data_IF_155745180386
#
_entry.id   IF_155745180386
#
_cell.length_a   1.000
_cell.length_b   1.000
_cell.length_c   1.000
_cell.angle_alpha   90.00
_cell.angle_beta   90.00
_cell.angle_gamma   90.00
#
_symmetry.space_group_name_H-M   'P 1'
#
loop_
_entity.id
_entity.type
_entity.pdbx_description
1 polymer ?
#
# COMPACT_ATOMS: atom_id res chain seq x y z
N UNK A 1 4.11 7.71 3.00
CA UNK A 1 4.86 7.20 3.31
C UNK A 1 6.24 6.42 2.91
N UNK A 2 7.63 6.15 2.97
CA UNK A 2 8.17 5.56 1.76
C UNK A 2 8.75 3.76 2.62
N UNK A 3 8.37 2.98 2.03
CA UNK A 3 9.09 2.37 2.11
C UNK A 3 10.21 1.28 1.32
N UNK A 4 11.65 1.04 2.07
CA UNK A 4 12.66 0.23 1.50
C UNK A 4 12.29 -0.77 0.60
N UNK A 5 12.43 -0.79 -0.62
CA UNK A 5 12.97 -1.76 -1.59
C UNK A 5 14.23 -2.48 -2.15
N UNK A 6 14.51 -3.32 -2.02
CA UNK A 6 15.87 -4.09 -1.97
C UNK A 6 15.78 -4.87 -3.86
N UNK A 7 14.94 -4.88 -3.79
CA UNK A 7 14.36 -5.82 -5.32
C UNK A 7 13.82 -5.07 -6.37
N UNK A 8 14.39 -4.48 -7.24
CA UNK A 8 13.78 -4.11 -7.83
C UNK A 8 12.19 -4.93 -8.80
N UNK A 9 11.16 -3.90 -9.10
CA UNK A 9 10.05 -4.55 -9.43
C UNK A 9 8.96 -4.01 -10.17
N UNK A 10 8.37 -4.42 -11.36
CA UNK A 10 7.61 -3.63 -11.94
C UNK A 10 6.18 -3.55 -11.04
N UNK A 11 5.13 -2.35 -11.53
CA UNK A 11 4.04 -2.38 -11.00
C UNK A 11 3.15 -3.13 -11.99
N UNK A 12 3.33 -3.95 -13.04
CA UNK A 12 2.89 -4.89 -13.47
C UNK A 12 2.64 -6.45 -12.71
N UNK A 13 4.14 -6.66 -12.54
CA UNK A 13 4.64 -7.59 -11.37
C UNK A 13 3.65 -7.30 -10.00
N UNK A 14 3.64 -6.26 -9.28
CA UNK A 14 3.22 -6.04 -8.15
C UNK A 14 1.91 -6.16 -8.21
N UNK A 15 1.09 -5.95 -9.13
CA UNK A 15 -0.52 -6.01 -9.27
C UNK A 15 -1.19 -7.01 -8.95
N UNK A 16 -0.98 -8.87 -9.82
CA UNK A 16 -1.10 -9.89 -9.26
C UNK A 16 -0.44 -10.61 -8.22
N UNK A 17 0.16 -10.04 -7.52
CA UNK A 17 0.80 -10.54 -5.95
C UNK A 17 -0.37 -9.51 -4.98
N UNK A 18 -0.56 -8.93 -5.45
CA UNK A 18 -1.47 -7.95 -4.89
C UNK A 18 -2.98 -8.41 -4.61
N UNK A 19 -3.07 -8.45 -5.51
CA UNK A 19 -4.66 -9.36 -5.96
C UNK A 19 -4.58 -10.80 -5.12
N UNK A 20 -3.50 -11.59 -5.09
CA UNK A 20 -3.48 -12.82 -4.55
C UNK A 20 -3.27 -12.76 -2.83
N UNK A 21 -2.34 -11.51 -2.22
CA UNK A 21 -2.47 -11.27 -0.80
C UNK A 21 -3.76 -10.51 -0.41
N UNK A 22 -4.37 -10.05 -1.24
CA UNK A 22 -5.40 -9.31 -0.88
C UNK A 22 -6.88 -9.35 -1.57
N UNK A 23 -7.33 -10.50 -1.67
CA UNK A 23 -8.37 -11.41 -2.66
C UNK A 23 -9.78 -10.09 -2.73
N UNK A 24 -9.58 -10.04 -1.50
CA UNK A 24 -11.21 -8.75 -0.89
C UNK A 24 -10.51 -7.35 -1.43
N UNK A 25 -9.55 -7.13 -1.77
CA UNK A 25 -9.38 -5.73 -2.12
C UNK A 25 -9.25 -5.53 -3.42
N UNK A 26 -9.95 -4.34 -4.11
CA UNK A 26 -9.59 -4.09 -5.90
C UNK A 26 -8.39 -3.38 -5.66
N UNK A 27 -7.32 -3.98 -6.67
CA UNK A 27 -6.40 -3.69 -7.57
C UNK A 27 -6.29 -2.72 -8.44
N UNK A 28 -6.09 -1.68 -9.22
CA UNK A 28 -6.48 -0.59 -10.11
C UNK A 28 -5.57 0.32 -10.56
N UNK A 29 -4.96 0.06 -11.85
CA UNK A 29 -3.85 1.08 -12.42
C UNK A 29 -4.74 2.44 -12.25
N UNK A 30 -4.22 3.53 -11.82
CA UNK A 30 -4.82 4.75 -11.96
C UNK A 30 -3.58 5.82 -13.09
N UNK A 31 -3.32 5.79 -14.07
CA UNK A 31 -2.72 5.46 -15.41
C UNK A 31 -1.26 5.06 -15.08
N UNK A 32 0.11 5.55 -15.48
CA UNK A 32 0.86 4.32 -15.95
C UNK A 32 1.89 4.36 -14.71
N UNK A 33 1.87 5.16 -13.88
CA UNK A 33 3.14 5.06 -12.76
C UNK A 33 2.00 4.97 -11.28
N UNK A 34 0.87 4.42 -11.46
CA UNK A 34 0.29 4.38 -9.94
C UNK A 34 -0.62 3.38 -10.11
N UNK A 35 -0.48 2.52 -9.65
CA UNK A 35 -1.21 1.41 -8.35
C UNK A 35 -2.22 1.93 -7.36
N UNK A 36 -3.10 1.29 -7.47
CA UNK A 36 -4.38 1.64 -6.15
C UNK A 36 -4.59 0.42 -5.78
N UNK A 37 -4.77 0.07 -4.60
CA UNK A 37 -5.26 -0.71 -3.86
C UNK A 37 -6.75 -0.53 -2.44
N UNK A 38 -7.84 -0.89 -3.12
CA UNK A 38 -9.16 -0.23 -2.51
C UNK A 38 -9.59 -1.16 -1.70
N UNK A 39 -10.11 -1.13 -0.45
CA UNK A 39 -11.23 -1.88 0.45
C UNK A 39 -12.29 -1.48 0.10
N UNK A 40 -13.19 -1.64 -0.16
CA UNK A 40 -14.79 -0.48 -0.60
C UNK A 40 -14.18 0.40 -1.29
N UNK A 41 -14.90 1.69 -0.85
CA UNK A 41 -15.47 2.99 -1.19
C UNK A 41 -14.17 3.75 -0.41
N UNK A 42 -13.91 3.25 0.71
CA UNK A 42 -13.42 4.52 1.54
C UNK A 42 -11.82 4.48 2.06
N UNK A 43 -11.83 3.44 1.92
CA UNK A 43 -9.82 3.26 2.02
C UNK A 43 -9.45 2.49 0.97
N UNK A 44 -8.16 4.19 0.67
CA UNK A 44 -7.06 3.20 -0.07
C UNK A 44 -5.68 3.69 -0.17
N UNK A 45 -4.97 2.67 -0.76
CA UNK A 45 -3.75 3.19 -0.73
C UNK A 45 -3.17 3.20 -2.13
N UNK A 46 -2.34 4.71 -2.52
CA UNK A 46 -1.54 4.89 -3.80
C UNK A 46 -0.42 4.38 -3.47
N UNK A 47 0.36 3.62 -4.38
CA UNK A 47 1.20 2.80 -4.80
C UNK A 47 2.20 3.81 -5.55
N UNK A 48 3.02 4.76 -5.97
CA UNK A 48 3.81 4.93 -6.64
C UNK A 48 4.78 4.31 -7.28
N UNK A 49 5.09 4.37 -8.57
CA UNK A 49 6.16 3.68 -9.23
C UNK A 49 7.62 3.72 -8.39
N UNK A 50 8.41 3.10 -8.52
CA UNK A 50 9.72 2.96 -7.87
C UNK A 50 10.75 3.78 -7.96
N UNK A 51 10.92 4.71 -7.48
CA UNK A 51 12.47 4.91 -7.32
C UNK A 51 13.54 4.61 -6.73
N UNK A 52 14.66 4.61 -7.36
CA UNK A 52 15.67 3.18 -6.76
C UNK A 52 16.27 3.05 -5.64
N UNK A 53 15.44 1.73 -4.91
CA UNK A 53 15.85 1.72 -3.39
C UNK A 53 14.03 1.87 -2.73
N UNK A 54 13.11 2.74 -3.11
CA UNK A 54 11.53 3.08 -2.51
C UNK A 54 10.64 3.28 -3.13
N UNK A 55 9.48 2.49 -2.47
CA UNK A 55 8.52 2.53 -3.24
C UNK A 55 7.42 3.95 -2.08
N UNK A 56 6.81 4.90 -2.49
CA UNK A 56 5.97 5.59 -1.92
C UNK A 56 4.59 5.58 -2.11
N UNK A 57 4.00 5.07 -1.10
CA UNK A 57 2.45 4.78 -0.29
C UNK A 57 2.39 5.79 0.34
N UNK A 58 0.79 6.12 -0.58
CA UNK A 58 -0.04 7.47 0.36
C UNK A 58 -1.70 6.90 0.17
N UNK A 59 -2.23 7.73 1.48
CA UNK A 59 -3.57 7.22 1.50
C UNK A 59 -4.35 7.97 0.55
N UNK A 60 -5.43 7.25 -0.16
CA UNK A 60 -6.37 7.84 -0.89
C UNK A 60 -8.07 7.15 -0.66
N UNK A 61 -8.38 8.14 -1.48
CA UNK A 61 -9.90 7.34 -2.01
C UNK A 61 -9.95 6.52 -2.61
N UNK A 62 -9.79 5.06 -3.11
CA UNK A 62 -10.08 4.17 -3.68
C UNK A 62 -11.01 4.50 -5.22
N UNK A 63 -11.82 5.35 -5.19
CA UNK A 63 -12.69 6.12 -6.26
C UNK A 63 -12.60 7.23 -6.79
N UNK A 64 -12.73 7.29 -7.64
CA UNK A 64 -12.78 8.77 -8.21
C UNK A 64 -14.29 9.76 -7.38
N UNK A 65 -15.46 8.72 -7.29
CA UNK A 65 -16.58 9.00 -6.40
C UNK A 65 -16.77 9.82 -5.27
N UNK A 66 -15.74 8.51 -5.06
CA UNK A 66 -15.47 9.15 -3.32
C UNK A 66 -14.76 10.31 -2.69
N UNK A 67 -13.59 10.97 -3.73
CA UNK A 67 -13.07 12.33 -4.59
C UNK A 67 -14.21 13.16 -4.46
N UNK A 68 -14.87 13.04 -5.42
CA UNK A 68 -16.01 14.09 -5.52
C UNK A 68 -17.16 14.55 -4.45
N UNK A 69 -17.31 13.22 -3.96
CA UNK A 69 -18.46 13.11 -2.95
C UNK A 69 -18.01 13.97 -1.80
N UNK A 70 -16.42 13.52 -1.47
CA UNK A 70 -15.88 14.39 -0.30
C UNK A 70 -15.98 15.75 -0.33
N UNK A 71 -15.45 16.08 -2.02
CA UNK A 71 -15.04 17.72 -2.33
C UNK A 71 -16.38 18.41 -2.05
N UNK A 72 -17.57 17.82 -2.63
CA UNK A 72 -18.82 18.38 -2.59
C UNK A 72 -19.34 18.46 -1.12
N UNK A 73 -18.87 17.86 -0.22
CA UNK A 73 -19.37 17.82 1.04
C UNK A 73 -18.56 19.44 1.83
N UNK A 74 -17.67 19.23 1.28
CA UNK A 74 -16.61 20.40 2.10
C UNK A 74 -17.51 21.74 1.37
N UNK A 75 -17.61 21.91 -0.29
CA UNK A 75 -18.33 22.75 -0.33
C UNK A 75 -19.82 23.18 0.21
N UNK A 76 -20.68 22.44 0.36
CA UNK A 76 -21.86 22.29 0.80
C UNK A 76 -21.88 22.73 2.43
N UNK A 77 -20.99 22.08 3.03
CA UNK A 77 -20.96 21.68 5.17
C UNK A 77 -20.11 22.93 5.30
N UNK A 78 -19.28 23.40 4.44
CA UNK A 78 -17.86 24.23 5.08
C UNK A 78 -16.90 22.79 5.31
N UNK A 79 -15.71 23.65 5.48
CA UNK A 79 -14.75 22.77 5.79
C UNK A 79 -14.38 22.10 7.01
N UNK A 80 -15.24 22.47 8.51
CA UNK A 80 -14.92 22.03 9.31
C UNK A 80 -15.71 20.52 9.34
N UNK A 81 -17.03 20.76 9.06
CA UNK A 81 -17.54 19.11 9.15
C UNK A 81 -17.04 17.69 8.93
N UNK A 82 -16.35 17.79 7.50
CA UNK A 82 -16.23 16.99 6.60
C UNK A 82 -14.99 16.53 6.87
N UNK A 83 -13.87 17.86 7.48
CA UNK A 83 -12.29 17.67 8.17
C UNK A 83 -12.72 16.69 8.96
N UNK A 84 -13.25 16.51 10.05
CA UNK A 84 -13.31 16.17 11.44
C UNK A 84 -13.83 14.32 10.91
N UNK A 85 -14.89 14.46 10.16
CA UNK A 85 -15.10 13.00 9.55
C UNK A 85 -13.94 12.41 8.98
N UNK A 86 -13.12 12.88 7.81
CA UNK A 86 -12.39 13.09 7.43
C UNK A 86 -11.30 11.80 8.48
N UNK A 87 -10.76 12.71 9.34
CA UNK A 87 -10.18 12.17 10.33
C UNK A 87 -10.12 10.87 11.24
N UNK A 88 -11.46 11.01 11.68
CA UNK A 88 -12.17 9.88 11.92
C UNK A 88 -12.57 8.67 12.07
N UNK A 89 -13.63 8.92 10.94
CA UNK A 89 -13.99 7.66 10.03
C UNK A 89 -12.81 6.92 9.08
N UNK A 90 -12.35 8.03 8.06
CA UNK A 90 -12.04 7.41 7.09
C UNK A 90 -10.79 7.14 6.79
N UNK A 91 -9.39 8.68 7.74
CA UNK A 91 -7.82 8.83 8.13
C UNK A 91 -7.34 7.04 8.33
N UNK A 92 -8.25 6.62 9.64
CA UNK A 92 -7.53 5.28 10.49
C UNK A 92 -7.62 4.43 9.38
N UNK A 93 -8.97 4.27 8.62
CA UNK A 93 -9.04 3.08 7.42
C UNK A 93 -7.64 3.04 6.37
N UNK A 94 -7.85 4.14 5.71
CA UNK A 94 -6.76 4.50 4.99
C UNK A 94 -5.66 4.09 5.63
N UNK A 95 -5.04 4.60 6.40
CA UNK A 95 -3.62 4.27 7.51
C UNK A 95 -3.23 2.59 7.53
N UNK A 96 -4.73 1.87 7.81
CA UNK A 96 -4.78 0.57 8.17
C UNK A 96 -4.15 -0.15 6.79
N UNK A 97 -5.10 0.36 5.36
CA UNK A 97 -4.40 -0.17 4.25
C UNK A 97 -3.35 -0.44 3.81
N UNK A 98 -2.46 1.24 4.05
CA UNK A 98 -1.61 1.69 3.44
C UNK A 98 -0.28 0.41 4.51
N UNK A 99 -0.47 0.38 5.77
CA UNK A 99 0.41 -0.18 6.32
C UNK A 99 0.47 -1.36 5.91
N UNK A 100 -0.82 -2.48 6.00
CA UNK A 100 -0.52 -4.04 5.43
C UNK A 100 -0.16 -3.96 4.01
N UNK A 101 -0.12 -2.82 3.20
CA UNK A 101 0.17 -2.93 1.80
C UNK A 101 2.02 -2.62 1.72
N UNK A 102 2.40 -1.74 3.00
CA UNK A 102 3.52 -1.15 3.14
C UNK A 102 4.63 -2.67 4.18
N UNK A 103 4.06 -3.38 4.81
CA UNK A 103 4.01 -4.63 5.69
C UNK A 103 4.21 -6.24 4.29
N UNK A 104 3.69 -5.87 3.27
CA UNK A 104 3.90 -7.03 2.65
C UNK A 104 4.93 -6.49 1.89
N UNK A 105 4.40 -5.32 1.05
CA UNK A 105 6.11 -5.38 -0.12
C UNK A 105 7.53 -5.45 0.63
N UNK A 106 7.63 -4.62 2.36
CA UNK A 106 8.52 -5.19 3.22
C UNK A 106 8.60 -6.80 3.06
N UNK A 107 8.03 -7.57 3.09
CA UNK A 107 8.00 -8.98 3.46
C UNK A 107 8.38 -9.78 1.75
N UNK A 108 8.00 -9.05 1.03
CA UNK A 108 8.27 -10.05 -0.50
C UNK A 108 9.75 -9.24 -0.89
N UNK A 109 9.75 -7.83 -0.77
CA UNK A 109 10.85 -7.29 -1.36
C UNK A 109 11.91 -6.49 -1.08
N UNK A 110 12.06 -6.71 0.27
CA UNK A 110 12.87 -6.05 1.79
C UNK A 110 13.87 -7.43 1.85
N UNK A 111 15.14 -7.03 1.79
CA UNK A 111 16.07 -8.33 2.27
C UNK A 111 16.65 -8.87 3.60
N UNK A 112 15.68 -7.24 4.51
CA UNK A 112 16.14 -7.98 5.51
C UNK A 112 15.15 -9.31 6.46
N UNK A 113 14.57 -9.16 5.51
CA UNK A 113 14.25 -11.35 5.87
C UNK A 113 14.44 -12.19 5.22
N UNK A 114 15.07 -12.38 3.49
CA UNK A 114 15.62 -13.48 3.37
C UNK A 114 16.84 -13.60 3.73
N UNK A 115 17.51 -12.55 4.34
CA UNK A 115 19.24 -12.90 4.92
C UNK A 115 18.73 -13.39 6.48
N UNK A 116 17.85 -13.50 7.12
CA UNK A 116 17.64 -14.25 8.60
C UNK A 116 17.60 -16.11 8.23
N UNK A 117 16.93 -16.36 7.05
CA UNK A 117 16.49 -17.33 6.75
C UNK A 117 17.72 -17.95 6.02
N UNK A 118 18.49 -17.02 5.12
CA UNK A 118 19.60 -17.62 4.91
C UNK A 118 20.45 -17.64 5.39
N UNK A 119 21.10 -17.47 6.93
CA UNK A 119 21.83 -17.16 7.93
C UNK A 119 21.24 -18.54 9.00
N UNK A 120 20.07 -18.63 9.29
CA UNK A 120 19.75 -20.06 9.88
C UNK A 120 19.50 -21.15 8.75
N UNK A 121 19.68 -21.28 7.86
CA UNK A 121 20.07 -22.35 7.10
C UNK A 121 21.72 -22.58 6.78
N UNK A 122 22.07 -21.76 6.66
CA UNK A 122 23.62 -21.86 6.49
C UNK A 122 24.18 -22.59 8.05
N UNK A 123 23.53 -21.89 9.24
CA UNK A 123 24.58 -23.35 10.52
C UNK A 123 23.81 -24.30 10.50
N UNK A 124 22.24 -24.65 9.62
CA UNK A 124 21.96 -26.06 9.34
C UNK A 124 22.77 -26.91 8.88
N UNK A 125 23.86 -26.14 8.19
CA UNK A 125 24.61 -27.18 6.69
C UNK A 125 25.67 -26.97 7.61
N UNK A 126 26.28 -26.39 8.78
CA UNK A 126 28.01 -25.80 9.20
C UNK A 126 27.98 -27.08 10.18
N UNK A 127 27.04 -27.23 11.15
CA UNK A 127 26.60 -28.16 11.95
C UNK A 127 26.48 -29.89 11.90
N UNK A 128 26.50 -30.20 10.35
CA UNK A 128 26.45 -31.36 10.01
C UNK A 128 27.77 -32.01 9.90
N UNK A 129 29.04 -31.65 9.68
CA UNK A 129 30.55 -31.76 9.09
C UNK A 129 31.43 -31.83 10.37
#
# INVERSE_FOLDING_TARGET
MKVKVDQPYTLAELKPKLEAAFPEYTVKFRGPKVLIIGEGKIAGAQIFGEKKGFVRLNETFPTMGGQMLFALSILLLGVLIPFIVFLTAFKPKQVKLRDNVADFLRKEYSSAIVQSKKAEAADLLDATV
#
